data_IF_148934884005
#
_entry.id   IF_148934884005
#
_cell.length_a   1.000
_cell.length_b   1.000
_cell.length_c   1.000
_cell.angle_alpha   90.00
_cell.angle_beta   90.00
_cell.angle_gamma   90.00
#
_symmetry.space_group_name_H-M   'P 1'
#
loop_
_entity.id
_entity.type
_entity.pdbx_description
1 polymer ?
#
# COMPACT_ATOMS: atom_id res chain seq x y z
N UNK A 1 -2.15 -3.60 -4.84
CA UNK A 1 -1.49 -3.71 -3.48
C UNK A 1 -1.27 -5.08 -3.20
N UNK A 2 -0.76 -5.39 -2.34
CA UNK A 2 -0.10 -6.78 -1.73
C UNK A 2 -0.88 -6.36 -0.01
N UNK A 3 -2.37 -6.48 -0.22
CA UNK A 3 -3.10 -6.80 1.15
C UNK A 3 -2.83 -8.22 2.02
N UNK A 4 -3.20 -8.88 1.34
CA UNK A 4 -2.85 -10.71 2.02
C UNK A 4 -4.43 -11.16 2.56
N UNK A 5 -4.46 -11.14 4.01
CA UNK A 5 -5.50 -11.25 4.98
C UNK A 5 -5.89 -10.44 5.40
N UNK A 6 -5.26 -8.89 5.22
CA UNK A 6 -5.91 -7.49 5.41
C UNK A 6 -6.51 -6.68 4.30
N UNK A 7 -6.86 -7.88 3.73
CA UNK A 7 -7.84 -7.00 2.35
C UNK A 7 -9.32 -6.90 3.05
N UNK A 8 -9.18 -8.27 4.09
CA UNK A 8 -10.94 -7.88 4.49
C UNK A 8 -11.53 -7.15 5.30
N UNK A 9 -10.69 -6.20 6.01
CA UNK A 9 -10.65 -4.35 6.57
C UNK A 9 -11.11 -3.67 5.67
N UNK A 10 -10.99 -4.15 4.01
CA UNK A 10 -11.96 -3.28 2.88
C UNK A 10 -13.58 -2.95 3.32
N UNK A 11 -13.64 -4.35 3.39
CA UNK A 11 -15.49 -4.67 4.19
C UNK A 11 -15.69 -4.04 6.02
N UNK A 12 -14.73 -4.41 6.43
CA UNK A 12 -15.08 -4.02 8.15
C UNK A 12 -13.94 -4.43 8.55
N UNK A 13 -13.33 -2.72 8.74
CA UNK A 13 -12.28 -2.61 9.68
C UNK A 13 -12.07 -3.13 10.97
N UNK A 14 -12.55 -3.56 11.76
CA UNK A 14 -13.00 -4.39 12.75
C UNK A 14 -12.84 -5.93 13.13
N UNK A 15 -12.95 -6.10 11.56
CA UNK A 15 -12.80 -7.80 11.21
C UNK A 15 -11.48 -8.93 11.56
N UNK A 16 -11.68 -9.58 12.41
CA UNK A 16 -10.74 -10.45 12.55
C UNK A 16 -10.12 -11.29 11.43
N UNK A 17 -8.97 -10.64 10.90
CA UNK A 17 -7.97 -11.19 10.22
C UNK A 17 -6.83 -12.14 9.98
N UNK A 18 -7.14 -12.80 12.15
CA UNK A 18 -6.62 -13.99 12.41
C UNK A 18 -7.53 -14.89 12.23
N UNK A 19 -8.82 -14.74 11.80
CA UNK A 19 -9.59 -15.85 11.04
C UNK A 19 -8.90 -16.63 10.07
N UNK A 20 -9.14 -18.50 10.47
CA UNK A 20 -8.30 -19.49 9.42
C UNK A 20 -8.53 -18.74 7.71
N UNK A 21 -10.09 -18.78 7.82
CA UNK A 21 -10.23 -18.33 5.99
C UNK A 21 -9.30 -17.40 5.61
N UNK A 22 -9.22 -16.23 6.46
CA UNK A 22 -8.70 -15.14 5.84
C UNK A 22 -7.42 -15.62 5.43
N UNK A 23 -6.73 -16.01 6.68
CA UNK A 23 -5.07 -15.91 6.88
C UNK A 23 -5.29 -17.44 5.75
N UNK A 24 -6.03 -17.97 5.30
CA UNK A 24 -5.53 -19.27 4.40
C UNK A 24 -5.79 -18.45 2.87
N UNK A 25 -6.46 -17.79 2.83
CA UNK A 25 -6.86 -16.82 1.37
C UNK A 25 -5.60 -15.74 0.87
N UNK A 26 -5.00 -14.94 2.22
CA UNK A 26 -4.03 -14.50 2.14
C UNK A 26 -3.02 -15.06 2.25
N UNK A 27 -2.61 -16.40 2.61
CA UNK A 27 -1.42 -17.37 2.58
C UNK A 27 -1.19 -17.39 1.00
N UNK A 28 -2.62 -17.91 -0.02
CA UNK A 28 -2.67 -18.20 -1.15
C UNK A 28 -1.88 -17.24 -2.12
N UNK A 29 -2.70 -16.18 -1.71
CA UNK A 29 -2.17 -14.58 -2.16
C UNK A 29 -0.77 -14.35 -2.33
N UNK A 30 -0.05 -14.66 -1.39
CA UNK A 30 1.15 -14.84 -0.71
C UNK A 30 2.24 -16.01 -1.88
N UNK A 31 1.99 -17.18 -1.45
CA UNK A 31 2.68 -18.47 -1.84
C UNK A 31 2.12 -19.09 -3.41
N UNK A 32 1.04 -18.76 -4.48
CA UNK A 32 0.99 -18.82 -5.27
C UNK A 32 0.82 -17.85 -6.09
N UNK A 33 -0.14 -16.50 -5.54
CA UNK A 33 -0.67 -15.83 -6.28
C UNK A 33 1.00 -14.47 -6.58
N UNK A 34 1.24 -13.99 -5.60
CA UNK A 34 2.61 -13.52 -5.97
C UNK A 34 3.70 -13.79 -7.07
N UNK A 35 4.32 -15.30 -6.79
CA UNK A 35 5.12 -15.64 -7.55
C UNK A 35 4.97 -15.77 -9.16
N UNK A 36 3.30 -15.86 -9.66
CA UNK A 36 3.01 -15.70 -10.63
C UNK A 36 3.09 -14.59 -11.19
N UNK A 37 2.24 -13.55 -10.53
CA UNK A 37 2.63 -12.16 -10.80
C UNK A 37 3.83 -11.57 -11.28
N UNK A 38 5.09 -11.64 -10.58
CA UNK A 38 6.08 -11.34 -10.87
C UNK A 38 6.63 -12.58 -12.17
N UNK A 39 6.50 -13.63 -12.09
CA UNK A 39 7.19 -14.11 -13.49
C UNK A 39 6.43 -13.18 -14.64
N UNK A 40 4.74 -13.38 -14.98
CA UNK A 40 4.79 -12.18 -15.76
C UNK A 40 4.87 -11.10 -15.80
N UNK A 41 5.74 -10.39 -15.10
CA UNK A 41 5.70 -9.04 -14.99
C UNK A 41 7.21 -9.36 -15.61
N UNK A 42 8.04 -10.08 -14.84
CA UNK A 42 9.92 -10.50 -15.57
C UNK A 42 9.69 -11.05 -17.05
N UNK A 43 8.41 -11.49 -17.37
CA UNK A 43 8.32 -12.17 -18.79
C UNK A 43 8.01 -10.83 -19.63
N UNK A 44 7.54 -10.02 -19.84
CA UNK A 44 6.97 -8.90 -20.23
C UNK A 44 8.18 -7.40 -19.91
N UNK A 45 9.07 -7.20 -19.10
CA UNK A 45 10.29 -6.87 -18.41
C UNK A 45 9.21 -5.13 -18.28
N UNK A 46 8.06 -5.32 -17.32
CA UNK A 46 7.64 -4.69 -16.94
C UNK A 46 8.07 -4.28 -15.24
N UNK A 47 8.13 -3.19 -14.93
CA UNK A 47 8.28 -3.19 -13.57
C UNK A 47 7.21 -2.18 -12.81
N UNK A 48 6.53 -2.66 -11.37
CA UNK A 48 5.51 -2.59 -11.01
C UNK A 48 5.89 -2.10 -9.49
N UNK A 49 4.89 -0.91 -9.25
CA UNK A 49 4.97 -0.58 -7.75
C UNK A 49 3.74 -1.75 -6.70
N UNK A 50 4.64 -1.96 -5.87
CA UNK A 50 3.39 -2.93 -4.88
C UNK A 50 3.27 -1.96 -3.32
N UNK A 51 2.43 -1.54 -3.40
CA UNK A 51 1.57 -0.70 -2.07
C UNK A 51 1.86 -2.34 -0.95
N UNK A 52 2.34 -2.01 0.29
CA UNK A 52 1.92 -3.18 1.42
C UNK A 52 1.95 -2.95 2.92
N UNK A 53 1.31 -3.27 3.50
CA UNK A 53 1.31 -2.71 4.71
C UNK A 53 2.25 -3.37 5.63
N UNK A 54 2.45 -2.46 6.50
CA UNK A 54 3.82 -3.26 7.40
C UNK A 54 3.50 -4.16 8.26
N UNK A 55 2.29 -4.50 8.48
CA UNK A 55 2.09 -5.54 9.06
C UNK A 55 2.42 -7.21 7.93
N UNK A 56 2.19 -6.67 6.67
CA UNK A 56 2.35 -7.85 5.88
C UNK A 56 3.93 -8.11 5.12
N UNK A 57 4.06 -6.83 5.37
CA UNK A 57 5.86 -6.86 5.33
C UNK A 57 6.54 -7.67 6.62
N UNK A 58 6.52 -7.56 7.67
CA UNK A 58 6.62 -8.17 9.18
C UNK A 58 6.55 -9.77 8.95
N UNK A 59 5.28 -9.86 8.57
CA UNK A 59 4.61 -11.22 8.33
C UNK A 59 5.08 -12.23 6.91
N UNK A 60 5.41 -11.54 6.44
CA UNK A 60 6.04 -12.46 4.87
C UNK A 60 7.29 -11.28 4.48
N UNK A 61 8.29 -11.29 5.16
CA UNK A 61 9.37 -11.20 4.68
C UNK A 61 9.86 -11.75 3.40
N UNK A 62 10.05 -12.88 2.98
CA UNK A 62 10.74 -13.22 1.99
C UNK A 62 9.67 -12.92 0.73
N UNK A 63 8.39 -12.90 0.89
CA UNK A 63 7.66 -12.16 -0.42
C UNK A 63 8.17 -10.75 -0.55
N UNK A 64 8.77 -9.58 0.27
CA UNK A 64 9.06 -8.31 0.07
C UNK A 64 10.64 -8.79 -0.80
N UNK A 65 11.03 -9.35 0.01
CA UNK A 65 12.31 -9.87 -0.59
C UNK A 65 12.55 -10.11 -2.21
N UNK A 66 11.66 -10.98 -2.51
CA UNK A 66 11.36 -11.67 -3.90
C UNK A 66 11.05 -10.63 -4.70
N UNK A 67 10.23 -9.47 -3.99
CA UNK A 67 9.42 -8.56 -5.31
C UNK A 67 11.07 -7.46 -5.02
N UNK A 68 11.24 -6.91 -4.27
CA UNK A 68 12.50 -6.51 -4.24
C UNK A 68 14.00 -6.58 -5.21
N UNK A 69 14.11 -8.03 -5.26
CA UNK A 69 15.08 -8.85 -5.65
C UNK A 69 14.97 -8.80 -7.42
N UNK A 70 13.01 -9.23 -7.85
CA UNK A 70 12.88 -9.03 -8.54
C UNK A 70 12.76 -7.30 -10.05
N UNK A 71 13.17 -6.63 -9.16
CA UNK A 71 13.76 -5.31 -9.03
C UNK A 71 12.03 -4.30 -9.06
N UNK A 72 11.33 -4.59 -8.14
CA UNK A 72 10.38 -3.95 -8.31
C UNK A 72 10.18 -2.83 -7.41
N UNK A 73 9.44 -1.94 -6.97
CA UNK A 73 9.51 -1.18 -6.14
C UNK A 73 8.21 -1.53 -5.11
N UNK A 74 8.76 -1.15 -3.24
CA UNK A 74 7.64 -1.54 -2.26
C UNK A 74 7.14 0.18 -1.87
N UNK A 75 5.98 0.06 -1.90
CA UNK A 75 5.31 1.27 -0.95
C UNK A 75 4.88 1.46 0.26
N UNK A 76 4.57 1.97 0.71
CA UNK A 76 3.85 1.88 1.87
C UNK A 76 2.00 1.97 1.87
N UNK A 77 1.65 1.12 2.38
CA UNK A 77 -0.34 0.98 2.52
C UNK A 77 -0.80 0.95 3.66
N UNK A 78 0.04 1.84 4.79
CA UNK A 78 0.25 2.02 5.78
C UNK A 78 0.25 0.94 7.03
N UNK A 79 0.16 0.24 8.08
CA UNK A 79 0.09 -0.47 9.06
C UNK A 79 -0.72 -1.54 9.01
N UNK A 80 -1.95 -1.63 9.41
CA UNK A 80 -2.93 -2.92 9.32
C UNK A 80 -4.36 -2.79 8.53
N UNK A 81 -3.65 -1.77 7.41
CA UNK A 81 -5.09 -1.64 6.46
C UNK A 81 -6.00 -0.76 6.95
N UNK A 82 -5.31 0.81 7.65
CA UNK A 82 -6.27 1.36 8.26
C UNK A 82 -7.41 2.21 7.61
N UNK A 83 -8.34 2.53 8.03
CA UNK A 83 -9.04 3.42 7.03
C UNK A 83 -8.79 4.66 7.62
N UNK A 84 -7.97 5.78 6.99
CA UNK A 84 -7.12 6.73 7.04
C UNK A 84 -8.39 7.97 7.39
N UNK A 85 -9.95 7.98 7.16
CA UNK A 85 -11.03 8.73 6.55
C UNK A 85 -11.27 9.23 8.36
N UNK A 86 -11.12 7.91 8.95
CA UNK A 86 -11.53 7.89 10.31
C UNK A 86 -10.43 8.14 11.29
N UNK A 87 -9.70 7.97 11.02
CA UNK A 87 -8.64 8.12 12.30
C UNK A 87 -8.14 9.80 12.25
N UNK A 88 -7.52 10.14 13.47
CA UNK A 88 -6.81 11.31 13.66
C UNK A 88 -5.84 11.34 13.12
N UNK A 89 -5.15 12.82 12.44
CA UNK A 89 -4.32 12.95 12.03
C UNK A 89 -3.07 12.41 12.76
N UNK A 90 -2.57 12.78 14.21
CA UNK A 90 -2.22 11.96 14.96
C UNK A 90 -2.06 10.32 15.22
N UNK A 91 -2.64 10.05 15.19
CA UNK A 91 -3.45 8.44 14.27
C UNK A 91 -2.61 8.18 13.29
N UNK A 92 -3.36 8.58 12.07
CA UNK A 92 -2.65 8.90 11.10
C UNK A 92 -0.94 8.67 10.85
N UNK A 93 -0.85 9.45 11.80
CA UNK A 93 0.89 10.06 11.47
C UNK A 93 1.71 8.74 12.16
N UNK A 94 0.67 8.39 13.11
CA UNK A 94 1.63 6.56 14.26
C UNK A 94 1.64 5.31 13.22
N UNK A 95 0.79 5.46 12.50
CA UNK A 95 0.27 3.90 11.96
C UNK A 95 0.98 4.07 10.76
N UNK A 96 1.39 4.86 10.19
CA UNK A 96 2.02 5.36 8.50
C UNK A 96 3.54 4.94 8.85
N UNK A 97 3.63 5.85 9.77
CA UNK A 97 5.48 5.69 10.18
C UNK A 97 5.80 4.09 10.52
N UNK A 98 4.90 3.74 11.37
CA UNK A 98 4.85 2.34 12.11
C UNK A 98 4.86 0.94 10.50
N UNK A 99 4.29 1.47 9.44
CA UNK A 99 4.54 0.76 8.36
C UNK A 99 5.66 1.03 7.11
N UNK A 100 6.05 2.42 7.46
CA UNK A 100 7.20 2.95 7.02
C UNK A 100 8.21 2.17 7.74
N UNK A 101 8.23 1.79 9.03
CA UNK A 101 9.48 1.38 9.56
C UNK A 101 9.72 -0.11 9.14
N UNK A 102 8.43 -1.38 9.35
CA UNK A 102 8.37 -2.22 9.04
C UNK A 102 8.65 -2.68 7.80
N UNK A 103 8.35 -1.86 6.82
CA UNK A 103 8.82 -2.27 5.45
C UNK A 103 10.49 -1.99 5.65
N UNK A 104 11.08 -0.79 6.29
CA UNK A 104 12.55 0.07 6.30
C UNK A 104 13.44 -1.38 6.95
N UNK A 105 12.62 -2.06 7.95
CA UNK A 105 13.53 -3.43 8.89
C UNK A 105 13.53 -4.48 8.01
N UNK A 106 13.03 -4.59 6.82
CA UNK A 106 12.42 -6.16 5.94
C UNK A 106 13.20 -5.76 5.02
N UNK A 107 12.98 -4.21 4.01
CA UNK A 107 13.64 -3.80 2.51
C UNK A 107 14.91 -3.54 2.91
N UNK A 108 15.64 -3.12 4.16
CA UNK A 108 16.59 -1.80 4.50
C UNK A 108 16.41 -0.87 3.38
N UNK A 109 15.24 -0.13 3.01
CA UNK A 109 15.27 0.67 2.39
C UNK A 109 13.63 1.32 2.72
N UNK A 110 13.72 3.18 3.05
CA UNK A 110 12.57 3.44 3.23
C UNK A 110 11.68 3.76 1.82
N UNK A 111 9.99 3.18 2.25
CA UNK A 111 9.31 3.60 0.79
C UNK A 111 8.96 4.52 0.55
N UNK A 112 9.55 5.35 -1.17
CA UNK A 112 9.47 6.37 -1.37
C UNK A 112 7.81 6.62 -1.65
N UNK A 113 7.32 6.12 -2.24
CA UNK A 113 5.36 5.98 -2.57
C UNK A 113 4.82 5.56 -1.31
N UNK A 114 2.97 6.45 -1.02
CA UNK A 114 2.58 5.90 -0.32
C UNK A 114 0.91 5.82 -0.94
N UNK A 115 0.14 4.88 -0.58
CA UNK A 115 -1.40 4.72 -0.89
C UNK A 115 -2.02 4.45 0.03
N UNK A 116 -3.10 5.31 0.43
CA UNK A 116 -3.98 5.30 1.33
C UNK A 116 -4.74 3.94 1.22
N UNK A 117 -5.25 2.90 2.28
CA UNK A 117 -5.94 2.07 1.98
C UNK A 117 -7.79 2.60 1.47
N UNK A 118 -8.13 1.59 0.87
CA UNK A 118 -9.47 2.04 -0.08
C UNK A 118 -9.09 3.31 -0.65
N UNK A 119 -8.40 3.94 -0.79
CA UNK A 119 -8.29 5.35 -1.40
C UNK A 119 -9.20 6.29 -0.57
N UNK A 120 -9.50 5.85 1.20
CA UNK A 120 -9.85 7.34 1.61
C UNK A 120 -8.80 7.80 2.35
N UNK A 121 -8.57 9.43 1.61
CA UNK A 121 -7.52 10.35 1.67
C UNK A 121 -8.07 11.89 2.60
N UNK A 122 -7.64 11.97 3.37
CA UNK A 122 -7.99 13.19 3.75
C UNK A 122 -7.14 14.39 3.67
N UNK A 123 -7.02 15.69 3.93
CA UNK A 123 -6.00 16.21 3.39
C UNK A 123 -4.91 16.42 4.91
N UNK A 124 -5.00 15.83 5.78
CA UNK A 124 -4.39 15.64 6.87
C UNK A 124 -3.38 14.35 6.77
N UNK A 125 -4.18 13.34 5.19
CA UNK A 125 -3.37 12.06 5.27
C UNK A 125 -2.52 12.43 3.74
N UNK A 126 -2.39 13.14 3.18
CA UNK A 126 -1.87 13.99 2.40
C UNK A 126 -0.67 14.69 3.05
N UNK A 127 -1.16 15.64 4.12
CA UNK A 127 0.24 16.35 4.92
C UNK A 127 1.31 15.28 5.83
N UNK A 128 0.56 14.41 6.49
CA UNK A 128 1.12 13.67 7.20
C UNK A 128 2.14 12.66 5.95
N UNK A 129 1.86 12.01 5.43
CA UNK A 129 2.35 11.02 4.04
C UNK A 129 3.43 12.49 3.45
N UNK A 130 3.45 13.30 3.44
CA UNK A 130 4.63 13.97 3.31
C UNK A 130 5.75 14.79 4.60
N UNK A 131 4.87 15.13 5.58
CA UNK A 131 6.10 15.20 6.66
C UNK A 131 6.69 13.81 6.68
N UNK A 132 6.20 12.52 6.68
CA UNK A 132 6.95 11.75 6.82
C UNK A 132 7.93 11.31 5.68
N UNK A 133 7.93 12.06 5.01
CA UNK A 133 9.23 11.95 3.53
C UNK A 133 9.00 11.34 2.41
N UNK A 134 7.42 10.86 2.11
CA UNK A 134 7.06 10.82 1.03
C UNK A 134 7.33 11.28 -0.19
N UNK A 135 7.57 11.02 -1.51
CA UNK A 135 7.88 11.26 -2.60
C UNK A 135 6.66 11.61 -3.27
N UNK A 136 5.72 10.80 -3.54
CA UNK A 136 4.81 10.67 -4.39
C UNK A 136 3.36 10.25 -2.91
N UNK A 137 2.07 10.44 -3.63
CA UNK A 137 0.51 9.66 -3.24
C UNK A 137 0.52 9.08 -4.46
N UNK A 138 -0.12 8.01 -4.11
CA UNK A 138 -1.20 7.12 -5.63
C UNK A 138 -2.37 6.75 -5.11
N UNK A 139 -3.35 7.42 -4.25
CA UNK A 139 -4.44 7.18 -3.81
C UNK A 139 -5.53 7.93 -4.44
N UNK A 140 -5.94 8.86 -5.09
CA UNK A 140 -6.50 9.76 -5.54
C UNK A 140 -7.07 9.74 -7.48
N UNK A 141 -7.84 9.98 -7.42
CA UNK A 141 -8.66 9.62 -9.28
C UNK A 141 -9.12 10.93 -10.03
N UNK A 142 -8.23 12.37 -9.67
CA UNK A 142 -8.79 13.41 -10.21
C UNK A 142 -8.29 13.48 -11.49
N UNK A 143 -7.23 13.05 -12.25
CA UNK A 143 -6.64 13.15 -13.26
C UNK A 143 -6.60 11.51 -13.87
N UNK A 144 -5.86 11.13 -15.04
CA UNK A 144 -5.39 10.76 -15.57
C UNK A 144 -3.83 10.49 -15.38
N UNK A 145 -3.50 11.77 -15.47
CA UNK A 145 -2.15 11.98 -15.72
C UNK A 145 -1.42 12.72 -14.01
N UNK A 146 0.12 12.29 -13.70
CA UNK A 146 0.32 12.83 -12.82
C UNK A 146 0.31 14.47 -12.14
N UNK A 147 -0.19 14.64 -10.98
CA UNK A 147 -0.57 16.09 -10.79
C UNK A 147 0.27 16.51 -9.45
N UNK A 148 0.30 17.59 -8.88
CA UNK A 148 0.40 18.17 -7.59
C UNK A 148 -0.59 18.33 -6.80
N UNK A 149 -1.02 17.87 -5.85
CA UNK A 149 -1.79 18.11 -4.60
C UNK A 149 -1.61 19.64 -4.31
N UNK A 150 -2.19 20.80 -3.89
CA UNK A 150 -1.81 21.90 -3.39
C UNK A 150 -2.21 21.94 -1.81
N UNK A 151 -1.10 21.62 -0.93
CA UNK A 151 -1.27 21.64 0.60
C UNK A 151 -1.20 23.01 1.09
N UNK A 152 -1.16 24.02 0.73
CA UNK A 152 -1.33 25.46 1.32
C UNK A 152 0.13 25.75 1.06
N UNK A 153 0.80 25.30 2.16
CA UNK A 153 2.51 25.82 1.87
C UNK A 153 3.32 24.79 1.26
N UNK A 154 3.32 24.27 0.46
CA UNK A 154 3.80 23.11 -0.04
C UNK A 154 2.73 22.14 -0.93
N UNK A 155 3.51 21.83 -1.98
CA UNK A 155 2.71 20.67 -3.29
C UNK A 155 3.27 19.20 -2.92
N UNK A 156 2.97 18.47 -3.17
CA UNK A 156 2.87 16.67 -3.25
C UNK A 156 2.17 16.21 -4.05
N UNK A 157 3.31 15.44 -5.24
CA UNK A 157 3.12 14.57 -6.07
C UNK A 157 2.21 13.46 -5.83
N UNK A 158 1.16 13.54 -6.91
CA UNK A 158 -0.02 12.44 -7.28
C UNK A 158 0.14 11.69 -8.63
N UNK A 159 0.54 10.44 -8.04
CA UNK A 159 0.75 9.39 -9.23
C UNK A 159 -1.06 8.80 -9.00
N UNK A 160 -2.01 8.95 -10.00
CA UNK A 160 -3.00 8.66 -9.63
C UNK A 160 -3.88 7.21 -10.25
N UNK A 161 -4.51 6.88 -9.46
CA UNK A 161 -5.23 5.52 -9.98
C UNK A 161 -6.79 5.72 -10.46
N UNK A 162 -7.02 4.88 -11.23
CA UNK A 162 -8.77 4.98 -11.97
C UNK A 162 -9.27 3.53 -11.51
N UNK A 163 -10.51 4.02 -11.07
CA UNK A 163 -11.17 2.96 -9.90
C UNK A 163 -11.58 1.97 -11.53
N UNK A 164 -11.78 2.21 -12.52
CA UNK A 164 -12.16 1.07 -13.72
C UNK A 164 -10.94 0.42 -14.01
N UNK A 165 -9.78 0.64 -13.62
CA UNK A 165 -8.32 -0.49 -13.59
C UNK A 165 -8.38 -1.45 -12.44
N UNK A 166 -9.12 -1.06 -11.16
CA UNK A 166 -9.23 -1.92 -9.88
C UNK A 166 -9.91 -3.30 -10.34
N UNK A 167 -9.29 -4.68 -10.22
CA UNK A 167 -10.10 -6.18 -10.18
C UNK A 167 -10.81 -6.18 -9.54
N UNK A 168 -11.08 -5.86 -8.22
CA UNK A 168 -12.33 -5.91 -7.62
C UNK A 168 -13.78 -5.72 -8.06
N UNK A 169 -13.92 -4.62 -8.95
CA UNK A 169 -15.13 -4.97 -9.29
C UNK A 169 -15.63 -5.77 -10.74
N UNK A 170 -14.42 -6.57 -10.79
CA UNK A 170 -15.00 -7.89 -12.03
C UNK A 170 -14.96 -9.25 -11.02
N UNK A 171 -14.49 -9.43 -9.84
CA UNK A 171 -14.74 -10.82 -9.00
C UNK A 171 -16.57 -10.95 -8.21
#
# INVERSE_FOLDING_TARGET
>A
NLDAEYYARTFDPDIDVDNNDFQNMGKKGIEFGLPRLLDVLNRYGVKATFFVPGAIAEKYPDALHSIVESGHEIGCHGYEHEHMGVLSRGDQYKVIKKGIKAIQDVCGKIPAGFRAPEGEITMDTLMVAKELGFCYSSSLHADDIPYYNDLGTSKFLEIPIHWSLYDLPYF
#
